data_IF_745625610091
#
_entry.id   IF_745625610091
#
_cell.length_a   1.000
_cell.length_b   1.000
_cell.length_c   1.000
_cell.angle_alpha   90.00
_cell.angle_beta   90.00
_cell.angle_gamma   90.00
#
_symmetry.space_group_name_H-M   'P 1'
#
loop_
_entity.id
_entity.type
_entity.pdbx_description
1 polymer ?
#
# COMPACT_ATOMS: atom_id res chain seq x y z
N UNK A 1 -9.23 36.51 -16.31
CA UNK A 1 -7.75 36.08 -15.77
C UNK A 1 -8.12 34.76 -14.99
N UNK A 2 -7.73 33.76 -15.05
CA UNK A 2 -7.92 32.45 -14.20
C UNK A 2 -7.51 32.73 -12.81
N UNK A 3 -7.42 32.75 -12.12
CA UNK A 3 -7.49 32.92 -10.88
C UNK A 3 -7.51 31.95 -9.98
N UNK A 4 -6.97 31.36 -8.32
CA UNK A 4 -6.42 29.95 -8.18
C UNK A 4 -7.89 29.88 -7.34
N UNK A 5 -8.42 30.85 -7.33
CA UNK A 5 -9.96 30.60 -6.12
C UNK A 5 -11.05 29.62 -7.44
N UNK A 6 -10.48 29.74 -8.60
CA UNK A 6 -11.63 28.57 -9.64
C UNK A 6 -11.19 27.14 -9.28
N UNK A 7 -10.21 27.11 -8.71
CA UNK A 7 -10.04 25.30 -8.13
C UNK A 7 -10.61 25.19 -6.87
N UNK A 8 -11.40 25.85 -6.44
CA UNK A 8 -12.16 25.84 -4.87
C UNK A 8 -13.43 25.65 -5.59
N UNK A 9 -14.60 24.94 -5.20
CA UNK A 9 -15.86 25.12 -5.15
C UNK A 9 -16.52 24.10 -4.09
N UNK A 10 -16.99 25.57 -3.03
CA UNK A 10 -17.42 25.11 -1.67
C UNK A 10 -18.77 24.75 -2.12
N UNK A 11 -19.49 23.52 -1.14
CA UNK A 11 -21.21 23.19 -1.39
C UNK A 11 -21.87 24.28 -0.57
N UNK A 12 -21.29 25.30 -0.15
CA UNK A 12 -21.82 26.07 1.05
C UNK A 12 -20.84 28.09 0.27
N UNK A 13 -21.56 28.57 0.53
CA UNK A 13 -21.27 29.49 0.72
C UNK A 13 -20.82 30.63 1.29
N UNK A 14 -19.72 29.79 1.87
CA UNK A 14 -18.85 30.23 2.79
C UNK A 14 -17.36 30.79 2.58
N UNK A 15 -16.48 31.71 3.42
CA UNK A 15 -15.51 32.25 2.39
C UNK A 15 -14.27 31.62 2.90
N UNK A 16 -13.64 30.81 1.73
CA UNK A 16 -12.81 30.27 1.74
C UNK A 16 -11.05 30.41 2.79
N UNK A 17 -11.12 29.56 3.59
CA UNK A 17 -10.46 29.44 4.65
C UNK A 17 -8.34 29.84 3.90
N UNK A 18 -7.60 30.67 4.60
CA UNK A 18 -6.49 31.07 3.99
C UNK A 18 -5.51 29.56 3.74
N UNK A 19 -5.87 28.70 4.61
CA UNK A 19 -5.27 27.76 3.85
C UNK A 19 -5.77 26.93 2.58
N UNK A 20 -6.92 27.07 2.44
CA UNK A 20 -7.59 26.46 1.04
C UNK A 20 -7.18 26.98 0.10
N UNK A 21 -6.82 28.75 0.18
CA UNK A 21 -6.48 29.35 -0.66
C UNK A 21 -4.71 28.99 -1.04
N UNK A 22 -3.97 29.01 -0.03
CA UNK A 22 -2.88 28.36 -0.27
C UNK A 22 -2.75 26.97 -0.52
N UNK A 23 -3.64 25.78 -0.92
CA UNK A 23 -3.92 24.71 -1.60
C UNK A 23 -4.15 25.03 -3.20
N UNK A 24 -5.08 25.96 -3.08
CA UNK A 24 -5.62 26.50 -4.24
C UNK A 24 -4.41 27.06 -5.37
N UNK A 25 -3.76 27.45 -4.94
CA UNK A 25 -2.58 28.36 -5.18
C UNK A 25 -1.24 27.40 -5.63
N UNK A 26 -1.10 26.67 -4.58
CA UNK A 26 0.18 25.45 -5.21
C UNK A 26 -0.61 24.00 -6.61
N UNK A 27 -1.95 24.57 -5.94
CA UNK A 27 -2.45 23.66 -7.38
C UNK A 27 -2.43 24.28 -8.48
N UNK A 28 -2.81 25.26 -8.66
CA UNK A 28 -2.69 26.46 -9.76
C UNK A 28 -0.86 26.51 -10.11
N UNK A 29 -0.10 26.63 -9.53
CA UNK A 29 1.30 26.62 -10.23
C UNK A 29 1.51 25.28 -10.26
N UNK A 30 1.18 24.53 -9.46
CA UNK A 30 1.31 23.20 -10.35
C UNK A 30 0.89 22.61 -11.67
N UNK A 31 -0.19 23.22 -12.34
CA UNK A 31 -0.51 23.24 -14.02
C UNK A 31 0.30 24.02 -14.36
N UNK A 32 0.77 25.22 -14.06
CA UNK A 32 2.44 26.11 -14.78
C UNK A 32 3.55 25.19 -15.00
N UNK A 33 3.56 25.12 -14.11
CA UNK A 33 4.97 24.21 -14.15
C UNK A 33 4.93 22.40 -14.39
N UNK A 34 4.28 21.86 -14.83
CA UNK A 34 4.16 20.12 -15.33
C UNK A 34 3.21 20.06 -16.43
N UNK A 35 4.00 20.62 -17.63
CA UNK A 35 3.41 20.04 -18.91
C UNK A 35 2.66 18.71 -19.27
N UNK A 36 3.26 17.62 -18.45
CA UNK A 36 2.36 16.23 -18.62
C UNK A 36 0.93 15.94 -17.70
N UNK A 37 0.73 16.69 -16.74
CA UNK A 37 0.16 16.55 -15.79
C UNK A 37 -1.29 17.83 -16.05
N UNK A 38 -0.63 19.15 -16.85
CA UNK A 38 -1.41 19.94 -16.87
C UNK A 38 -3.08 19.70 -17.89
N UNK A 39 -2.86 18.59 -18.62
CA UNK A 39 -3.97 18.43 -18.92
C UNK A 39 -5.32 17.77 -18.50
N UNK A 40 -4.74 16.53 -17.22
CA UNK A 40 -5.75 16.52 -16.32
C UNK A 40 -5.86 17.07 -14.87
N UNK A 41 -5.25 17.97 -14.55
CA UNK A 41 -5.05 19.17 -13.69
C UNK A 41 -6.10 20.04 -13.95
N UNK A 42 -6.34 20.31 -15.30
CA UNK A 42 -7.38 21.96 -15.81
C UNK A 42 -8.68 21.05 -15.13
N UNK A 43 -9.11 20.22 -15.60
CA UNK A 43 -10.86 20.06 -14.82
C UNK A 43 -10.60 19.74 -13.41
N UNK A 44 -9.75 19.43 -12.65
CA UNK A 44 -9.58 19.18 -11.14
C UNK A 44 -9.98 20.36 -10.48
N UNK A 45 -10.97 20.50 -9.31
CA UNK A 45 -11.30 20.75 -8.43
C UNK A 45 -11.52 20.70 -6.93
N UNK A 46 -11.04 21.16 -6.16
CA UNK A 46 -11.52 20.43 -4.67
C UNK A 46 -12.44 21.03 -4.11
N UNK A 47 -12.91 20.35 -3.26
CA UNK A 47 -14.52 21.35 -2.32
C UNK A 47 -13.50 21.93 -1.07
N UNK A 48 -12.69 21.41 -0.14
CA UNK A 48 -12.78 22.06 0.97
C UNK A 48 -10.76 21.21 1.01
N UNK A 49 -9.97 22.25 1.79
CA UNK A 49 -8.89 21.07 2.13
C UNK A 49 -8.71 21.43 3.96
N UNK A 50 -8.22 20.63 4.59
CA UNK A 50 -8.47 20.87 5.68
C UNK A 50 -6.95 20.56 6.65
N UNK A 51 -6.06 21.02 7.29
CA UNK A 51 -4.79 20.84 8.02
C UNK A 51 -5.20 20.02 9.62
N UNK A 52 -4.46 19.23 9.54
CA UNK A 52 -4.06 18.15 10.83
C UNK A 52 -2.81 18.02 11.02
N UNK A 53 -2.66 17.90 12.30
CA UNK A 53 -1.27 18.28 13.09
C UNK A 53 -0.29 17.76 11.81
N UNK A 54 -0.84 16.51 12.07
CA UNK A 54 0.75 15.40 10.72
C UNK A 54 0.36 15.35 9.58
N UNK A 55 -0.88 15.74 8.73
CA UNK A 55 -1.23 15.60 7.47
C UNK A 55 -2.05 16.66 7.00
N UNK A 56 -2.09 17.10 5.62
CA UNK A 56 -3.17 18.01 4.94
C UNK A 56 -4.38 16.99 4.47
N UNK A 57 -5.37 16.86 4.38
CA UNK A 57 -6.64 16.37 4.03
C UNK A 57 -7.30 17.40 2.88
N UNK A 58 -6.85 17.02 1.94
CA UNK A 58 -7.93 17.52 0.72
C UNK A 58 -9.23 16.68 0.45
N UNK A 59 -10.44 17.42 0.75
CA UNK A 59 -11.33 17.00 -0.08
C UNK A 59 -11.72 17.42 -1.51
N UNK A 60 -12.19 15.90 -2.16
CA UNK A 60 -12.20 16.02 -3.61
C UNK A 60 -13.75 16.08 -3.62
N UNK A 61 -14.18 16.42 -4.76
CA UNK A 61 -15.67 15.80 -5.57
C UNK A 61 -15.78 14.48 -5.84
N UNK A 62 -16.57 13.31 -5.51
CA UNK A 62 -16.92 12.24 -5.63
C UNK A 62 -16.71 11.94 -7.33
N UNK A 63 -17.04 13.01 -7.83
CA UNK A 63 -17.14 12.91 -9.45
C UNK A 63 -15.95 12.82 -9.85
N UNK A 64 -14.54 13.20 -9.50
CA UNK A 64 -13.46 13.78 -9.64
C UNK A 64 -12.57 12.64 -9.51
N UNK A 65 -12.81 11.33 -8.42
CA UNK A 65 -12.34 10.71 -7.78
C UNK A 65 -11.49 9.75 -8.77
N UNK A 66 -11.91 9.11 -9.78
CA UNK A 66 -11.21 8.55 -11.06
C UNK A 66 -10.09 9.36 -11.44
N UNK A 67 -10.21 10.81 -11.62
CA UNK A 67 -9.16 11.36 -12.27
C UNK A 67 -7.89 11.78 -11.29
N UNK A 68 -8.23 11.94 -10.28
CA UNK A 68 -7.13 12.25 -8.87
C UNK A 68 -6.71 11.12 -8.56
N UNK A 69 -6.91 9.60 -8.92
CA UNK A 69 -6.07 9.09 -8.67
C UNK A 69 -5.43 8.60 -9.72
N UNK A 70 -5.63 8.85 -11.24
CA UNK A 70 -4.58 8.56 -12.02
C UNK A 70 -3.34 10.01 -12.16
N UNK A 71 -3.36 10.71 -11.54
CA UNK A 71 -2.51 11.55 -11.49
C UNK A 71 -1.85 11.75 -9.59
N UNK A 72 -3.01 11.01 -8.94
CA UNK A 72 -2.64 10.87 -7.54
C UNK A 72 -1.04 11.02 -7.11
N UNK A 73 -0.02 9.95 -7.88
CA UNK A 73 0.99 9.94 -6.98
C UNK A 73 2.04 10.81 -7.50
N UNK A 74 2.20 11.78 -8.60
CA UNK A 74 3.11 12.80 -9.19
C UNK A 74 2.09 14.15 -7.81
N UNK A 75 0.78 13.83 -7.69
CA UNK A 75 0.38 15.47 -7.24
C UNK A 75 0.81 15.41 -5.55
N UNK A 76 0.48 13.78 -4.90
CA UNK A 76 1.09 13.81 -3.96
C UNK A 76 2.31 14.33 -3.70
N UNK A 77 3.59 14.05 -4.25
CA UNK A 77 4.62 14.42 -4.40
C UNK A 77 5.18 15.60 -4.63
N UNK A 78 4.51 16.45 -5.12
CA UNK A 78 4.55 17.52 -5.59
C UNK A 78 3.94 18.67 -4.80
N UNK A 79 3.10 17.89 -3.77
CA UNK A 79 2.49 19.11 -2.62
C UNK A 79 3.01 18.75 -1.35
N UNK A 80 3.35 17.51 -0.94
CA UNK A 80 4.30 17.32 -0.42
C UNK A 80 5.85 18.01 -0.18
N UNK A 81 6.23 18.50 -1.14
CA UNK A 81 6.97 19.31 -0.97
C UNK A 81 7.11 20.84 -0.85
N UNK A 82 5.47 20.98 -1.11
CA UNK A 82 5.28 22.68 -1.13
C UNK A 82 4.61 22.88 0.50
N UNK A 83 4.36 21.75 0.77
CA UNK A 83 3.61 21.82 2.43
C UNK A 83 4.74 21.08 3.60
N UNK A 84 6.14 21.45 3.42
CA UNK A 84 6.96 21.20 4.43
C UNK A 84 7.48 19.67 4.81
N UNK A 85 6.90 18.78 3.72
CA UNK A 85 7.15 16.86 4.22
C UNK A 85 5.89 16.40 4.50
N UNK A 86 5.38 17.12 4.84
CA UNK A 86 3.81 16.85 5.34
C UNK A 86 3.24 15.88 4.52
N UNK A 87 2.75 14.94 4.88
CA UNK A 87 1.43 13.77 4.09
C UNK A 87 0.17 14.63 3.78
N UNK A 88 0.12 13.88 2.11
CA UNK A 88 -0.78 14.91 2.09
C UNK A 88 -2.11 13.68 1.50
N UNK A 89 -3.28 13.56 1.83
CA UNK A 89 -4.51 12.58 1.29
C UNK A 89 -5.49 12.81 0.92
N UNK A 90 -5.77 12.36 -0.29
CA UNK A 90 -7.12 13.11 -0.75
C UNK A 90 -8.36 12.07 -0.48
N UNK A 91 -9.48 12.81 -0.31
CA UNK A 91 -10.39 12.02 0.03
C UNK A 91 -11.76 12.85 -0.34
N UNK A 92 -12.23 11.69 -1.03
CA UNK A 92 -13.77 12.12 -1.85
C UNK A 92 -14.68 12.91 -0.53
N UNK A 93 -15.89 13.47 -1.18
CA UNK A 93 -16.45 14.24 -0.57
C UNK A 93 -17.97 13.93 -0.83
N UNK A 94 -18.43 12.35 0.28
CA UNK A 94 -19.63 11.56 0.29
C UNK A 94 -20.48 12.16 0.98
N UNK A 95 -21.73 13.05 0.20
CA UNK A 95 -22.39 13.10 1.39
C UNK A 95 -23.45 12.12 2.24
N UNK A 96 -23.66 11.74 3.43
CA UNK A 96 -24.65 11.01 4.23
C UNK A 96 -25.58 11.75 4.42
N UNK A 97 -26.75 11.04 3.78
CA UNK A 97 -27.52 11.30 4.01
C UNK A 97 -28.22 11.34 5.21
N UNK A 98 -28.68 12.06 6.24
CA UNK A 98 -29.20 11.47 7.69
C UNK A 98 -30.57 12.38 7.32
N UNK A 99 -31.26 11.11 6.68
CA UNK A 99 -32.88 11.35 6.67
C UNK A 99 -33.91 10.78 7.82
N UNK A 100 -34.31 11.65 8.51
CA UNK A 100 -34.79 11.09 9.96
C UNK A 100 -35.74 10.06 10.13
N UNK A 101 -34.99 8.93 9.82
CA UNK A 101 -35.28 7.33 9.51
C UNK A 101 -33.70 6.57 9.15
N UNK A 102 -32.64 6.52 10.33
CA UNK A 102 -31.61 6.00 10.19
C UNK A 102 -31.26 4.50 9.61
N UNK A 103 -31.41 4.63 8.40
CA UNK A 103 -30.56 3.08 7.47
C UNK A 103 -29.37 3.04 8.02
N UNK A 104 -28.63 2.96 9.16
CA UNK A 104 -27.79 2.78 9.61
C UNK A 104 -26.56 2.26 8.36
N UNK A 105 -26.88 1.24 7.62
CA UNK A 105 -26.39 0.73 6.23
C UNK A 105 -25.52 1.76 5.32
N UNK A 106 -26.21 3.45 5.68
CA UNK A 106 -25.83 4.20 4.26
C UNK A 106 -24.50 4.73 5.28
N UNK A 107 -24.34 4.91 6.82
CA UNK A 107 -22.91 5.55 7.28
C UNK A 107 -21.95 4.60 7.28
N UNK A 108 -22.11 3.21 7.38
CA UNK A 108 -20.94 2.51 7.46
C UNK A 108 -20.07 1.99 5.86
N UNK A 109 -20.73 2.12 4.75
CA UNK A 109 -20.48 2.30 3.56
C UNK A 109 -19.88 3.70 3.31
N UNK A 110 -19.89 4.83 3.68
CA UNK A 110 -19.38 6.29 3.83
C UNK A 110 -18.28 5.91 4.09
N UNK A 111 -18.08 5.40 5.72
CA UNK A 111 -17.05 4.95 6.35
C UNK A 111 -15.48 4.16 5.60
N UNK A 112 -16.72 3.30 4.90
CA UNK A 112 -15.15 1.82 4.54
C UNK A 112 -14.81 2.62 3.52
N UNK A 113 -15.41 3.62 2.62
CA UNK A 113 -14.90 3.72 1.43
C UNK A 113 -14.22 5.71 1.59
N UNK A 114 -14.20 6.02 3.02
CA UNK A 114 -13.13 7.25 3.28
C UNK A 114 -12.13 6.63 3.43
N UNK A 115 -11.96 5.26 3.85
CA UNK A 115 -10.48 4.63 4.72
C UNK A 115 -9.94 3.86 3.13
N UNK A 116 -10.97 3.35 2.30
CA UNK A 116 -10.32 3.24 0.78
C UNK A 116 -9.68 4.48 0.03
N UNK A 117 -10.21 5.65 0.08
CA UNK A 117 -9.75 6.27 -0.14
C UNK A 117 -8.42 6.92 0.45
N UNK A 118 -8.23 7.32 1.64
CA UNK A 118 -7.31 7.72 2.48
C UNK A 118 -5.91 6.91 2.34
N UNK A 119 -6.08 5.42 1.93
CA UNK A 119 -5.15 4.61 1.69
C UNK A 119 -4.46 4.37 0.29
N UNK A 120 -5.04 5.34 -0.95
CA UNK A 120 -4.38 5.16 -2.04
C UNK A 120 -3.12 5.47 -2.05
N UNK A 121 -1.99 5.12 -2.43
CA UNK A 121 -2.11 3.79 -3.70
C UNK A 121 -2.38 2.70 -3.36
N UNK A 122 -2.04 2.48 -1.89
CA UNK A 122 -2.45 0.55 -1.26
C UNK A 122 -3.54 0.14 -1.32
N UNK A 123 -4.01 -0.64 -1.68
CA UNK A 123 -5.17 -1.64 -1.70
C UNK A 123 -5.25 -2.28 0.17
N UNK A 124 -6.80 -2.60 -0.15
CA UNK A 124 -6.68 -3.33 1.55
C UNK A 124 -7.20 -4.86 1.11
N UNK A 125 -6.63 -5.19 1.48
CA UNK A 125 -6.85 -7.13 1.64
C UNK A 125 -8.01 -7.80 2.39
N UNK A 126 -7.45 -6.99 3.69
CA UNK A 126 -8.32 -7.75 4.53
C UNK A 126 -8.92 -6.47 5.71
N UNK A 127 -9.85 -7.05 6.04
CA UNK A 127 -10.65 -6.02 7.49
C UNK A 127 -10.81 -6.54 8.11
N UNK A 128 -10.24 -6.85 9.92
CA UNK A 128 -10.72 -7.21 10.76
C UNK A 128 -11.23 -6.48 12.27
N UNK A 129 -12.28 -6.98 12.83
CA UNK A 129 -12.63 -5.84 14.00
C UNK A 129 -12.21 -6.57 15.27
N UNK A 130 -11.59 -6.30 16.44
CA UNK A 130 -11.27 -6.46 17.76
C UNK A 130 -11.93 -6.02 18.53
N UNK A 131 -12.51 -6.79 19.69
CA UNK A 131 -13.73 -6.06 20.21
C UNK A 131 -12.82 -6.62 21.73
N UNK A 132 -12.45 -5.49 22.07
CA UNK A 132 -11.77 -5.53 24.11
C UNK A 132 -12.50 -5.89 24.85
N UNK A 133 -12.14 -6.46 26.10
CA UNK A 133 -13.12 -6.52 27.46
C UNK A 133 -13.75 -5.37 27.34
N UNK A 134 -13.13 -4.28 27.77
CA UNK A 134 -14.08 -3.06 27.50
C UNK A 134 -14.95 -2.46 26.99
N UNK A 135 -15.51 -2.80 25.69
CA UNK A 135 -16.53 -2.92 25.01
C UNK A 135 -16.04 -1.87 23.54
N UNK A 136 -14.53 -1.80 23.71
CA UNK A 136 -13.43 -0.60 22.99
C UNK A 136 -13.74 -1.37 21.53
N UNK A 137 -13.66 -1.14 20.36
CA UNK A 137 -13.21 -1.83 19.38
C UNK A 137 -11.98 -0.94 18.28
N UNK A 138 -12.16 -1.86 18.13
CA UNK A 138 -10.03 -1.56 17.06
C UNK A 138 -10.23 -2.41 15.32
N UNK A 139 -10.26 -1.58 14.76
CA UNK A 139 -10.77 -1.96 13.15
C UNK A 139 -9.08 -2.31 12.66
N UNK A 140 -8.59 -3.51 12.69
CA UNK A 140 -7.10 -4.41 12.04
C UNK A 140 -7.34 -4.00 10.56
N UNK A 141 -6.83 -2.90 9.98
CA UNK A 141 -6.64 -3.03 8.21
C UNK A 141 -5.49 -3.70 7.94
N UNK A 142 -5.53 -4.47 7.34
CA UNK A 142 -4.50 -5.59 5.97
C UNK A 142 -4.26 -4.75 4.70
N UNK A 143 -3.17 -4.39 4.16
CA UNK A 143 -2.87 -3.75 3.16
C UNK A 143 -2.03 -4.42 2.74
N UNK A 144 -2.18 -4.25 0.92
CA UNK A 144 -1.23 -5.38 -0.35
C UNK A 144 0.13 -5.10 0.29
N UNK A 145 1.48 -6.27 0.49
CA UNK A 145 2.31 -6.15 1.06
C UNK A 145 3.16 -5.58 -0.46
N UNK A 146 3.14 -6.02 -1.34
CA UNK A 146 3.16 -4.99 -2.99
C UNK A 146 3.46 -3.18 -2.59
N UNK A 147 2.94 -2.65 -1.71
CA UNK A 147 2.85 -0.97 -1.82
C UNK A 147 3.40 -0.65 -0.49
N UNK A 148 3.84 -1.80 -0.03
CA UNK A 148 4.79 -1.79 1.60
C UNK A 148 5.44 -0.50 1.62
N UNK A 149 6.61 -0.19 0.73
CA UNK A 149 7.68 0.10 0.26
C UNK A 149 7.50 1.99 0.31
N UNK A 150 6.27 2.15 -0.04
CA UNK A 150 5.79 3.57 -0.45
C UNK A 150 4.53 4.05 1.01
N UNK A 151 4.26 3.04 1.32
CA UNK A 151 3.04 3.27 2.39
C UNK A 151 3.59 3.22 3.68
N UNK A 152 4.17 2.40 3.92
CA UNK A 152 4.92 1.70 5.53
C UNK A 152 5.36 3.35 6.49
N UNK A 153 5.80 4.19 5.99
CA UNK A 153 5.86 5.62 6.92
C UNK A 153 4.55 6.26 7.01
N UNK A 154 3.84 6.10 6.44
CA UNK A 154 2.11 6.97 6.89
C UNK A 154 1.21 6.52 7.36
N UNK A 155 1.34 5.11 7.81
CA UNK A 155 0.45 4.42 8.31
C UNK A 155 0.03 5.23 9.82
N UNK A 156 0.59 5.88 10.46
CA UNK A 156 0.63 6.68 11.68
C UNK A 156 -0.40 7.81 10.85
N UNK A 157 0.21 8.11 10.40
CA UNK A 157 -0.73 8.95 9.26
C UNK A 157 -2.38 8.97 9.34
N UNK A 158 -2.65 8.09 8.51
CA UNK A 158 -3.52 6.97 8.28
C UNK A 158 -4.50 6.81 9.15
N UNK A 159 -3.84 6.03 10.44
CA UNK A 159 -4.74 6.11 11.65
C UNK A 159 -5.38 7.46 12.30
N UNK A 160 -4.75 8.37 12.54
CA UNK A 160 -4.66 9.39 12.79
C UNK A 160 -6.09 10.25 12.17
N UNK A 161 -5.59 10.52 10.95
CA UNK A 161 -6.64 11.05 9.89
C UNK A 161 -7.97 10.55 10.22
N UNK A 162 -7.83 9.10 9.82
CA UNK A 162 -8.99 8.37 9.79
C UNK A 162 -9.83 8.75 11.30
N UNK A 163 -9.34 8.46 12.21
CA UNK A 163 -9.93 9.00 13.92
C UNK A 163 -10.65 10.23 13.62
N UNK A 164 -10.03 11.31 13.07
CA UNK A 164 -10.25 12.90 12.93
C UNK A 164 -11.69 12.62 12.14
N UNK A 165 -12.04 12.24 10.67
CA UNK A 165 -12.86 11.74 9.75
C UNK A 165 -13.95 11.20 10.35
N UNK A 166 -13.80 10.11 11.05
CA UNK A 166 -14.88 8.94 11.32
C UNK A 166 -15.23 8.58 13.02
N UNK A 167 -14.25 9.30 14.02
CA UNK A 167 -13.98 9.14 15.54
C UNK A 167 -13.77 7.44 15.88
N UNK A 168 -13.82 6.81 14.65
CA UNK A 168 -13.14 4.84 14.80
C UNK A 168 -11.29 4.98 14.87
N UNK A 169 -11.06 4.33 15.72
CA UNK A 169 -10.00 3.81 15.86
C UNK A 169 -9.51 3.07 15.26
N UNK A 170 -8.48 2.91 14.42
CA UNK A 170 -7.87 1.80 13.36
C UNK A 170 -6.53 1.40 13.60
N UNK A 171 -6.15 0.30 13.16
CA UNK A 171 -4.51 -0.28 13.34
C UNK A 171 -4.44 -0.73 11.77
N UNK A 172 -3.17 0.30 11.38
CA UNK A 172 -3.20 -1.12 9.95
C UNK A 172 -2.04 -2.16 10.11
N UNK A 173 -1.38 -2.57 9.05
CA UNK A 173 -0.67 -3.54 9.21
C UNK A 173 -0.74 -4.33 8.00
N UNK A 174 0.50 -5.02 7.74
CA UNK A 174 1.18 -5.44 6.36
C UNK A 174 0.85 -6.99 6.70
N UNK A 175 0.50 -7.90 5.82
CA UNK A 175 0.23 -9.48 6.45
C UNK A 175 1.80 -10.08 6.24
N UNK A 176 2.12 -10.30 7.45
CA UNK A 176 3.20 -11.20 7.28
C UNK A 176 3.09 -12.33 6.58
N UNK A 177 4.23 -12.76 5.74
CA UNK A 177 3.51 -14.16 5.25
C UNK A 177 3.79 -15.16 6.30
N UNK A 178 2.59 -15.48 6.53
CA UNK A 178 2.41 -17.01 7.02
C UNK A 178 2.89 -17.92 6.44
N UNK A 179 4.26 -18.43 6.79
CA UNK A 179 4.52 -19.49 6.39
C UNK A 179 4.35 -20.42 6.40
N UNK A 180 3.30 -21.66 6.12
CA UNK A 180 1.70 -22.44 6.60
C UNK A 180 2.87 -22.73 7.88
N UNK A 181 2.47 -23.27 9.06
CA UNK A 181 3.37 -24.20 9.95
C UNK A 181 3.36 -25.54 9.48
N UNK A 182 3.70 -26.09 8.88
CA UNK A 182 4.07 -27.82 8.58
C UNK A 182 4.16 -28.40 9.95
N UNK A 183 2.43 -29.16 10.15
CA UNK A 183 2.84 -29.83 11.17
C UNK A 183 3.51 -30.58 11.19
N UNK A 184 4.83 -30.57 12.32
CA UNK A 184 5.76 -31.04 13.12
C UNK A 184 5.10 -32.63 12.93
N UNK A 185 5.59 -33.92 12.49
CA UNK A 185 4.73 -35.13 12.65
C UNK A 185 5.11 -35.43 14.05
N UNK A 186 3.56 -35.49 14.67
CA UNK A 186 3.47 -36.05 15.75
C UNK A 186 3.86 -37.35 15.63
N UNK A 187 5.06 -38.61 15.49
CA UNK A 187 5.27 -39.89 16.30
C UNK A 187 7.03 -39.58 16.09
N UNK A 188 7.56 -40.04 17.26
CA UNK A 188 8.65 -40.41 18.00
C UNK A 188 7.91 -41.53 19.11
N UNK A 189 7.98 -42.94 19.10
CA UNK A 189 7.64 -43.85 19.92
C UNK A 189 8.48 -43.31 21.16
N UNK A 190 8.09 -43.79 22.33
CA UNK A 190 8.53 -43.67 23.58
C UNK A 190 9.61 -44.78 23.45
N UNK A 191 10.70 -44.26 24.45
CA UNK A 191 11.86 -45.06 24.99
C UNK A 191 11.45 -46.24 25.40
N UNK A 192 12.38 -47.44 24.60
CA UNK A 192 12.03 -48.67 25.67
C UNK A 192 12.77 -49.81 24.80
N UNK A 193 14.42 -49.87 24.39
CA UNK A 193 14.82 -50.92 24.71
C UNK A 193 16.41 -51.01 24.78
N UNK A 194 17.00 -51.48 26.41
CA UNK A 194 18.31 -50.97 26.57
C UNK A 194 18.73 -52.30 25.88
N UNK A 195 20.18 -51.93 24.76
CA UNK A 195 21.15 -52.84 23.82
C UNK A 195 21.93 -51.96 24.40
N UNK A 196 23.36 -52.46 24.78
CA UNK A 196 24.56 -52.05 25.14
C UNK A 196 25.39 -51.89 24.35
N UNK A 197 25.84 -50.79 23.87
CA UNK A 197 26.35 -50.29 22.86
C UNK A 197 28.12 -49.92 23.44
N UNK A 198 28.95 -50.90 23.52
CA UNK A 198 30.35 -51.29 23.91
C UNK A 198 30.84 -49.98 22.71
N UNK A 199 31.98 -49.38 23.28
CA UNK A 199 33.20 -48.52 22.47
C UNK A 199 33.43 -49.61 21.57
N UNK A 200 33.17 -48.92 19.88
CA UNK A 200 33.77 -49.45 19.13
C UNK A 200 34.56 -48.01 18.14
N UNK A 201 36.20 -48.62 17.86
CA UNK A 201 37.33 -47.64 18.13
C UNK A 201 36.85 -46.51 16.69
N UNK A 202 37.37 -45.27 16.77
CA UNK A 202 37.23 -44.43 16.04
C UNK A 202 38.04 -44.80 14.85
N UNK A 203 37.40 -45.11 13.71
CA UNK A 203 38.40 -45.77 12.65
C UNK A 203 37.58 -45.85 11.59
N UNK A 204 36.47 -45.36 11.08
CA UNK A 204 35.11 -44.87 9.71
C UNK A 204 34.40 -44.29 9.55
N UNK A 205 35.42 -42.80 9.79
CA UNK A 205 35.17 -41.25 9.34
C UNK A 205 36.04 -41.10 7.71
N UNK A 206 37.19 -41.50 7.98
CA UNK A 206 38.08 -41.17 6.80
C UNK A 206 37.89 -42.08 5.83
N UNK A 207 37.18 -42.79 5.38
CA UNK A 207 36.78 -43.86 3.99
C UNK A 207 35.22 -42.82 3.34
N UNK A 208 34.79 -42.36 4.48
CA UNK A 208 33.01 -41.34 3.48
C UNK A 208 33.53 -40.30 2.78
N UNK A 209 35.01 -40.08 3.37
CA UNK A 209 35.63 -38.53 2.91
C UNK A 209 36.27 -38.53 1.62
N UNK A 210 36.18 -39.96 0.94
CA UNK A 210 37.28 -40.23 -0.28
C UNK A 210 36.33 -41.22 -1.10
N UNK A 211 34.51 -41.47 -0.47
CA UNK A 211 33.51 -41.65 -2.08
C UNK A 211 32.74 -40.23 -2.49
N UNK A 212 33.05 -39.14 -2.11
CA UNK A 212 32.30 -37.71 -2.02
C UNK A 212 32.71 -36.94 -3.03
N UNK A 213 34.39 -37.36 -2.86
CA UNK A 213 35.07 -36.84 -4.10
C UNK A 213 35.68 -37.66 -5.45
N UNK A 214 34.81 -38.78 -5.87
CA UNK A 214 34.84 -39.31 -6.83
C UNK A 214 33.40 -38.87 -7.72
N UNK A 215 32.68 -38.62 -7.01
CA UNK A 215 31.37 -38.34 -8.33
C UNK A 215 31.26 -36.90 -8.58
N UNK A 216 31.99 -36.50 -7.96
CA UNK A 216 32.16 -34.98 -8.65
C UNK A 216 33.06 -34.86 -10.15
N UNK A 217 33.70 -36.09 -11.07
CA UNK A 217 34.33 -35.88 -12.01
C UNK A 217 33.39 -36.83 -13.25
N UNK A 218 32.29 -36.86 -13.32
CA UNK A 218 32.08 -37.55 -14.65
C UNK A 218 30.53 -36.73 -14.83
N UNK A 219 30.88 -35.55 -15.79
CA UNK A 219 30.08 -35.22 -16.52
C UNK A 219 30.57 -35.11 -18.22
N UNK A 220 29.55 -35.86 -18.70
CA UNK A 220 29.82 -36.09 -20.18
C UNK A 220 30.24 -34.97 -20.87
N UNK A 221 30.53 -33.67 -21.11
CA UNK A 221 30.19 -32.79 -22.52
C UNK A 221 29.81 -33.73 -23.86
N UNK A 222 28.83 -33.76 -24.11
CA UNK A 222 27.83 -34.10 -25.36
C UNK A 222 27.90 -32.93 -26.23
N UNK A 223 28.09 -33.01 -27.45
CA UNK A 223 28.50 -31.90 -28.46
C UNK A 223 27.18 -31.11 -28.35
N UNK A 224 27.15 -29.72 -28.98
CA UNK A 224 25.94 -29.28 -29.68
C UNK A 224 26.89 -29.46 -31.19
N UNK A 225 26.22 -30.03 -31.82
CA UNK A 225 25.64 -30.18 -33.31
C UNK A 225 24.22 -29.68 -33.53
N UNK A 226 24.30 -28.57 -33.83
CA UNK A 226 23.14 -28.26 -34.68
C UNK A 226 23.45 -26.61 -35.45
N UNK A 227 23.11 -27.08 -36.90
CA UNK A 227 23.52 -26.33 -38.08
C UNK A 227 23.59 -24.53 -37.88
N UNK A 228 24.70 -24.37 -38.62
CA UNK A 228 25.15 -22.93 -39.37
C UNK A 228 24.27 -23.15 -40.37
N UNK A 229 23.48 -22.20 -40.92
CA UNK A 229 22.73 -21.88 -42.03
C UNK A 229 23.71 -20.61 -42.30
N UNK A 230 24.46 -20.97 -43.37
CA UNK A 230 24.93 -18.99 -43.86
C UNK A 230 24.37 -18.95 -44.56
N UNK A 231 23.58 -17.23 -43.99
CA UNK A 231 23.34 -16.44 -45.51
C UNK A 231 24.05 -15.59 -46.04
N UNK A 232 25.21 -15.93 -46.95
CA UNK A 232 26.25 -15.08 -47.33
C UNK A 232 25.04 -14.16 -48.20
N UNK A 233 25.79 -12.84 -48.47
CA UNK A 233 25.62 -11.24 -48.63
C UNK A 233 25.65 -11.56 -50.20
N UNK A 234 24.97 -10.67 -51.15
CA UNK A 234 25.09 -9.84 -52.43
C UNK A 234 26.20 -10.60 -53.67
N UNK A 235 25.76 -10.10 -54.67
CA UNK A 235 25.28 -8.58 -55.58
C UNK A 235 24.48 -8.82 -56.92
N UNK A 236 24.00 -7.82 -57.61
CA UNK A 236 24.27 -6.77 -57.93
C UNK A 236 23.25 -5.54 -57.98
#
# INVERSE_FOLDING_TARGET
MFTALQKIHEDRDADSTEFEESVAQALFDLENTNQDINSELKDLYINSAVQIDVAVVIHAPYRLRKAFRKVHPKLVRELEKKFSGKDVIFVATRRALLSKGLDPRKLTSVHEAVLEDGVYPAEIVRKRIRYRLDGSKIMKVFLDPKSRNDTENKLETFARVYMKLSGKDVGFEFPTVERKKTKQPKNYPAEGESGDINLLPNDSISELRREFSRTKAEQPTSGWQGERDSVATQPL
#
